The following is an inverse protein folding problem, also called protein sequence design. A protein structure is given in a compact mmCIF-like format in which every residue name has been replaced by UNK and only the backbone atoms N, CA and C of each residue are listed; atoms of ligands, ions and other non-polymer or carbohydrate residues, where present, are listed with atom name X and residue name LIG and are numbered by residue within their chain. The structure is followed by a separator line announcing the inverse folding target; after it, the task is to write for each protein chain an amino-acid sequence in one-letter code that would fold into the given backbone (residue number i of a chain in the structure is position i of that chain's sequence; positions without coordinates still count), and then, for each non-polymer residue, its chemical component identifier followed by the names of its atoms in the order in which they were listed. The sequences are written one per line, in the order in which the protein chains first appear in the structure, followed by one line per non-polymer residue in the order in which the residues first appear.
data_IF_896757314408
#
_entry.id   IF_896757314408
#
_cell.length_a   1.000
_cell.length_b   1.000
_cell.length_c   1.000
_cell.angle_alpha   90.00
_cell.angle_beta   90.00
_cell.angle_gamma   90.00
#
_symmetry.space_group_name_H-M   'P 1'
#
loop_
_entity.id
_entity.type
_entity.pdbx_description
1 polymer ?
#
# COMPACT_ATOMS: atom_id res chain seq x y z
N UNK A 1 8.13 54.29 1.87
CA UNK A 1 8.31 53.46 0.83
C UNK A 1 8.24 52.08 2.04
N UNK A 2 7.01 51.32 1.81
CA UNK A 2 6.64 49.69 2.16
C UNK A 2 6.88 48.68 1.51
N UNK A 3 7.91 48.24 1.76
CA UNK A 3 8.14 46.73 1.43
C UNK A 3 7.05 46.12 1.31
N UNK A 4 6.67 45.61 0.20
CA UNK A 4 5.73 44.78 0.12
C UNK A 4 6.40 43.51 -0.45
N UNK A 5 6.56 42.71 0.81
CA UNK A 5 7.43 41.15 1.13
C UNK A 5 6.35 40.31 0.55
N UNK A 6 6.33 40.24 -1.32
CA UNK A 6 5.74 39.01 -1.95
C UNK A 6 6.61 38.00 -1.39
N UNK A 7 5.31 36.95 -0.18
CA UNK A 7 5.44 35.92 0.33
C UNK A 7 5.20 34.77 -0.99
N UNK A 8 6.13 34.71 -2.32
CA UNK A 8 5.44 33.27 -3.15
C UNK A 8 4.67 32.26 -1.96
N UNK A 9 3.60 31.53 -1.82
CA UNK A 9 3.03 30.29 -1.27
C UNK A 9 3.55 29.26 -3.08
N UNK A 10 4.40 29.61 -3.86
CA UNK A 10 3.44 28.42 -5.28
C UNK A 10 4.46 27.63 -5.35
N UNK A 11 5.45 27.52 -4.77
CA UNK A 11 6.99 26.73 -5.53
C UNK A 11 7.20 25.56 -4.40
N UNK A 12 6.25 25.20 -3.78
CA UNK A 12 6.22 23.69 -2.60
C UNK A 12 5.00 22.71 -3.23
N UNK A 13 3.95 23.44 -4.13
CA UNK A 13 2.92 22.77 -4.38
C UNK A 13 3.12 21.45 -5.80
N UNK A 14 4.07 21.79 -6.45
CA UNK A 14 4.17 21.14 -7.55
C UNK A 14 4.82 19.60 -7.60
N UNK A 15 5.82 19.45 -6.28
CA UNK A 15 6.28 18.61 -5.82
C UNK A 15 5.24 17.78 -4.79
N UNK A 16 4.49 18.34 -3.79
CA UNK A 16 3.59 17.84 -3.20
C UNK A 16 2.47 16.95 -4.22
N UNK A 17 2.01 17.94 -5.48
CA UNK A 17 1.22 16.93 -6.15
C UNK A 17 1.50 15.44 -6.30
N UNK A 18 2.47 15.75 -6.97
CA UNK A 18 2.91 14.52 -7.64
C UNK A 18 3.76 13.35 -6.70
N UNK A 19 4.00 13.49 -5.05
CA UNK A 19 4.08 12.94 -4.14
C UNK A 19 2.53 12.42 -3.84
N UNK A 20 1.48 12.96 -3.81
CA UNK A 20 0.56 12.63 -3.89
C UNK A 20 -0.37 11.27 -4.75
N UNK A 21 0.00 11.62 -6.30
CA UNK A 21 -0.27 11.15 -7.19
C UNK A 21 0.38 9.73 -7.07
N UNK A 22 1.73 9.68 -6.92
CA UNK A 22 2.77 8.13 -6.70
C UNK A 22 2.17 7.65 -5.46
N UNK A 23 1.70 7.71 -4.68
CA UNK A 23 1.10 7.50 -3.49
C UNK A 23 -0.06 6.65 -3.75
N UNK A 24 -0.73 7.97 -4.52
CA UNK A 24 -1.74 7.20 -4.90
C UNK A 24 -1.62 5.40 -6.09
N UNK A 25 -1.11 5.93 -7.01
CA UNK A 25 -0.51 4.94 -7.62
C UNK A 25 -0.31 3.59 -6.77
N UNK A 26 0.72 3.20 -5.86
CA UNK A 26 1.48 2.37 -5.35
C UNK A 26 -0.20 1.81 -4.44
N UNK A 27 -0.66 2.54 -3.61
CA UNK A 27 -2.05 2.20 -3.07
C UNK A 27 -2.66 1.36 -4.05
N UNK A 28 -3.03 1.60 -5.51
CA UNK A 28 -3.85 1.21 -6.61
C UNK A 28 -3.05 -0.13 -6.84
N UNK A 29 -1.66 -0.16 -6.97
CA UNK A 29 -0.95 -1.36 -7.46
C UNK A 29 -1.28 -2.78 -5.76
N UNK A 30 -1.29 -2.10 -5.03
CA UNK A 30 -1.06 -3.03 -3.53
C UNK A 30 -2.29 -3.25 -3.61
N UNK A 31 -3.56 -2.99 -3.96
CA UNK A 31 -4.99 -3.65 -3.53
C UNK A 31 -5.07 -4.47 -5.15
N UNK A 32 -4.48 -4.07 -6.37
CA UNK A 32 -4.40 -5.25 -7.49
C UNK A 32 -3.82 -6.54 -6.96
N UNK A 33 -2.57 -6.37 -6.31
CA UNK A 33 -1.81 -7.42 -5.83
C UNK A 33 -2.66 -8.01 -4.72
N UNK A 34 -3.16 -7.81 -3.66
CA UNK A 34 -4.07 -8.09 -2.98
C UNK A 34 -5.38 -8.45 -3.27
N UNK A 35 -5.44 -8.27 -4.19
CA UNK A 35 -6.76 -8.95 -5.28
C UNK A 35 -6.36 -10.37 -5.80
N UNK A 36 -5.42 -10.24 -6.98
CA UNK A 36 -4.63 -11.37 -7.28
C UNK A 36 -4.23 -12.39 -6.40
N UNK A 37 -3.55 -12.26 -4.98
CA UNK A 37 -3.71 -13.14 -4.52
C UNK A 37 -4.59 -14.10 -3.35
N UNK A 38 -5.78 -13.30 -3.25
CA UNK A 38 -6.91 -13.88 -2.82
C UNK A 38 -7.63 -14.74 -4.05
N UNK A 39 -7.50 -13.83 -4.76
CA UNK A 39 -7.75 -15.12 -6.30
C UNK A 39 -7.21 -16.25 -6.47
N UNK A 40 -6.20 -16.38 -6.11
CA UNK A 40 -5.04 -17.59 -6.03
C UNK A 40 -5.44 -18.11 -5.43
N UNK A 41 -5.22 -18.11 -4.04
CA UNK A 41 -5.40 -18.70 -3.24
C UNK A 41 -7.01 -19.74 -3.29
N UNK A 42 -8.01 -18.87 -3.50
CA UNK A 42 -9.71 -19.13 -3.67
C UNK A 42 -9.44 -20.15 -4.94
N UNK A 43 -8.68 -19.98 -5.98
CA UNK A 43 -8.45 -21.07 -6.84
C UNK A 43 -7.80 -22.58 -6.48
N UNK A 44 -6.46 -22.10 -5.72
CA UNK A 44 -6.42 -23.35 -5.24
C UNK A 44 -7.40 -23.55 -4.27
N UNK A 45 -7.68 -23.16 -2.96
CA UNK A 45 -8.59 -23.86 -2.46
C UNK A 45 -9.83 -24.68 -3.23
N UNK A 46 -10.29 -24.43 -3.95
CA UNK A 46 -11.46 -24.83 -4.77
C UNK A 46 -10.74 -26.41 -5.37
N UNK A 47 -9.61 -26.31 -5.68
CA UNK A 47 -8.66 -27.72 -5.93
C UNK A 47 -8.55 -28.81 -4.66
N UNK A 48 -8.79 -28.37 -3.61
CA UNK A 48 -8.44 -29.38 -2.62
C UNK A 48 -9.67 -29.91 -2.12
N UNK A 49 -9.95 -31.09 -1.74
CA UNK A 49 -11.01 -31.65 -1.85
C UNK A 49 -11.10 -31.12 -0.21
N UNK A 50 -12.76 -31.27 0.35
CA UNK A 50 -12.78 -31.19 1.58
C UNK A 50 -12.51 -31.91 2.81
N UNK A 51 -12.17 -32.84 2.76
CA UNK A 51 -11.66 -33.88 3.52
C UNK A 51 -10.41 -33.78 3.88
N UNK A 52 -9.37 -32.58 2.72
CA UNK A 52 -8.04 -32.41 2.66
C UNK A 52 -7.78 -31.26 3.79
N UNK A 53 -6.71 -31.41 4.41
CA UNK A 53 -5.62 -30.33 4.89
C UNK A 53 -5.85 -28.80 3.68
N UNK A 54 -5.93 -27.99 4.13
CA UNK A 54 -5.99 -26.51 3.35
C UNK A 54 -4.27 -26.74 3.02
N UNK A 55 -3.68 -26.51 1.45
CA UNK A 55 -3.05 -26.14 1.18
C UNK A 55 -1.94 -25.31 2.03
N UNK A 56 -0.98 -25.02 2.34
CA UNK A 56 -0.52 -23.95 3.48
C UNK A 56 0.12 -23.09 2.03
N UNK A 57 0.20 -23.09 0.77
CA UNK A 57 0.34 -21.88 -0.05
C UNK A 57 -1.43 -20.81 0.13
N UNK A 58 -2.67 -21.52 0.37
CA UNK A 58 -3.44 -20.71 0.33
C UNK A 58 -3.72 -19.69 1.52
N UNK A 59 -2.86 -20.58 2.47
CA UNK A 59 -2.83 -19.71 3.77
C UNK A 59 -1.45 -18.19 3.75
N UNK A 60 -0.49 -18.85 2.69
CA UNK A 60 0.27 -18.11 2.86
C UNK A 60 -0.07 -16.58 1.87
N UNK A 61 -0.78 -17.35 0.77
CA UNK A 61 -1.45 -16.17 -0.31
C UNK A 61 -2.54 -15.15 0.27
N UNK A 62 -3.24 -15.91 1.01
CA UNK A 62 -4.34 -15.03 1.97
C UNK A 62 -3.61 -14.38 3.22
N UNK A 63 -2.62 -14.44 3.62
CA UNK A 63 -1.71 -13.72 4.78
C UNK A 63 -1.10 -12.51 3.59
N UNK A 64 -0.55 -12.98 2.73
CA UNK A 64 -0.18 -11.59 1.60
C UNK A 64 -0.97 -10.39 1.25
N UNK A 65 -2.11 -11.11 0.73
CA UNK A 65 -3.88 -10.35 0.57
C UNK A 65 -3.68 -9.33 1.55
N UNK A 66 -3.78 -9.91 2.84
CA UNK A 66 -3.48 -9.15 4.40
C UNK A 66 -2.80 -8.03 4.64
N UNK A 67 -1.40 -8.39 4.20
CA UNK A 67 -0.21 -7.67 4.50
C UNK A 67 -0.62 -5.99 3.08
N UNK A 68 -0.72 -6.92 2.07
CA UNK A 68 -0.86 -5.89 1.17
C UNK A 68 -2.06 -4.45 1.28
N UNK A 69 -2.64 -5.11 1.72
CA UNK A 69 -4.39 -3.73 2.32
C UNK A 69 -3.86 -3.25 3.27
N UNK A 70 -3.60 -4.02 4.61
CA UNK A 70 -2.87 -3.26 5.19
C UNK A 70 -1.64 -2.11 4.89
N UNK A 71 -0.93 -2.19 3.96
CA UNK A 71 -0.14 -1.30 3.74
C UNK A 71 -0.57 -0.28 2.54
N UNK A 72 -1.70 -1.11 2.09
CA UNK A 72 -2.49 0.15 0.89
C UNK A 72 -2.98 0.94 1.77
N UNK A 73 -3.62 0.62 3.31
CA UNK A 73 -4.54 1.78 4.28
C UNK A 73 -3.38 2.13 4.60
N UNK A 74 -2.72 1.91 5.41
CA UNK A 74 -1.10 3.29 5.67
C UNK A 74 -1.21 4.05 4.61
N UNK A 75 -1.13 3.87 3.39
CA UNK A 75 -1.06 4.98 2.26
C UNK A 75 -1.81 5.84 2.38
N UNK A 76 -3.27 5.68 3.20
CA UNK A 76 -4.51 6.31 2.80
C UNK A 76 -4.34 7.55 4.01
N UNK A 77 -4.11 6.71 5.67
CA UNK A 77 -3.99 7.47 5.97
C UNK A 77 -2.79 8.53 6.49
N UNK A 78 -1.81 8.37 6.00
CA UNK A 78 -0.71 8.81 6.60
C UNK A 78 -0.35 10.07 5.20
N UNK A 79 -0.13 11.27 5.87
CA UNK A 79 0.90 12.77 5.31
C UNK A 79 2.41 12.21 4.90
N UNK A 80 2.35 12.09 3.67
CA UNK A 80 3.81 11.88 3.22
C UNK A 80 5.33 11.45 3.85
N UNK A 81 5.65 12.27 4.88
CA UNK A 81 7.02 11.86 5.94
C UNK A 81 6.80 10.73 6.60
N UNK A 82 5.91 10.03 6.83
CA UNK A 82 5.68 9.10 7.80
C UNK A 82 5.87 7.48 7.40
N UNK A 83 5.58 7.34 6.02
CA UNK A 83 5.70 5.93 5.42
C UNK A 83 7.01 5.76 4.70
N UNK A 84 7.79 6.70 4.63
CA UNK A 84 9.20 6.87 4.73
C UNK A 84 10.01 5.93 6.08
N UNK A 85 9.09 6.03 7.46
CA UNK A 85 9.86 5.32 8.62
C UNK A 85 9.55 4.16 8.75
N UNK A 86 7.78 3.83 8.13
CA UNK A 86 7.37 2.65 8.68
C UNK A 86 7.94 1.47 7.54
N UNK A 87 8.22 1.74 6.26
CA UNK A 87 9.14 0.49 5.34
C UNK A 87 10.62 0.35 5.58
N UNK A 88 10.72 1.13 6.36
CA UNK A 88 12.53 0.93 6.93
C UNK A 88 12.37 0.18 8.56
N UNK A 89 11.24 0.16 8.77
CA UNK A 89 11.32 -0.23 10.20
C UNK A 89 10.60 -1.61 10.74
N UNK A 90 9.99 -2.36 9.71
CA UNK A 90 8.93 -3.25 9.66
C UNK A 90 10.31 -4.56 9.09
N UNK A 91 11.24 -4.31 8.71
CA UNK A 91 11.92 -5.34 8.14
C UNK A 91 13.27 -6.10 8.98
N UNK A 92 13.26 -5.75 10.72
CA UNK A 92 14.37 -6.35 11.22
C UNK A 92 13.46 -7.07 12.10
N UNK A 93 12.65 -8.84 11.71
CA UNK A 93 13.10 -9.57 12.46
C UNK A 93 13.53 -11.25 12.43
#
# INVERSE_FOLDING_TARGET
MSNHSDSDPNGSRPLQEAGSTALQLIRAELLRLASREDRLAAEEAVRAAYWEATPPSVISRRLAATILREAAEQLSTAPAPSLARALTTGWSR
#
